data_IF_724226750175
#
_entry.id   IF_724226750175
#
_cell.length_a   1.000
_cell.length_b   1.000
_cell.length_c   1.000
_cell.angle_alpha   90.00
_cell.angle_beta   90.00
_cell.angle_gamma   90.00
#
_symmetry.space_group_name_H-M   'P 1'
#
loop_
_entity.id
_entity.type
_entity.pdbx_description
1 polymer ?
#
# COMPACT_ATOMS: atom_id res chain seq x y z
N UNK A 1 -3.57 -34.58 30.23
CA UNK A 1 -3.16 -33.50 29.60
C UNK A 1 -4.04 -32.50 29.06
N UNK A 2 -3.17 -30.72 29.61
CA UNK A 2 -4.01 -29.93 29.81
C UNK A 2 -3.96 -29.43 28.00
N UNK A 3 -5.41 -29.13 27.85
CA UNK A 3 -5.97 -28.62 26.44
C UNK A 3 -5.58 -26.89 26.84
N UNK A 4 -4.26 -26.88 26.11
CA UNK A 4 -4.73 -24.75 26.25
C UNK A 4 -5.54 -24.05 25.18
N UNK A 5 -6.15 -23.78 25.96
CA UNK A 5 -7.23 -23.09 25.57
C UNK A 5 -6.79 -21.90 24.89
N UNK A 6 -7.44 -21.48 23.93
CA UNK A 6 -6.99 -19.98 22.96
C UNK A 6 -6.69 -18.60 23.77
N UNK A 7 -5.56 -18.01 24.00
CA UNK A 7 -5.86 -17.38 25.25
C UNK A 7 -6.31 -16.21 24.27
N UNK A 8 -7.29 -15.23 25.01
CA UNK A 8 -8.32 -14.26 24.47
C UNK A 8 -7.37 -13.72 24.17
N UNK A 9 -7.63 -12.44 22.64
CA UNK A 9 -6.97 -11.46 22.25
C UNK A 9 -6.99 -10.53 23.07
N UNK A 10 -5.79 -9.82 24.01
CA UNK A 10 -5.82 -9.18 25.29
C UNK A 10 -6.53 -7.49 24.42
N UNK A 11 -6.73 -6.56 25.68
CA UNK A 11 -7.65 -5.51 25.36
C UNK A 11 -6.15 -4.30 24.68
N UNK A 12 -4.95 -4.74 25.12
CA UNK A 12 -3.91 -4.00 24.86
C UNK A 12 -3.68 -4.31 23.07
N UNK A 13 -4.51 -4.97 22.39
CA UNK A 13 -4.05 -5.63 20.75
C UNK A 13 -5.08 -4.90 19.98
N UNK A 14 -5.82 -3.95 21.10
CA UNK A 14 -6.57 -3.40 20.20
C UNK A 14 -6.52 -1.81 20.70
N UNK A 15 -5.58 -1.19 21.29
CA UNK A 15 -5.03 0.31 20.88
C UNK A 15 -3.97 0.40 19.68
N UNK A 16 -4.65 1.38 19.00
CA UNK A 16 -3.78 2.06 18.05
C UNK A 16 -2.34 2.44 18.39
N UNK A 17 -1.52 2.33 17.74
CA UNK A 17 -0.20 2.51 18.08
C UNK A 17 0.39 4.68 18.37
N UNK A 18 0.87 4.78 19.11
CA UNK A 18 1.22 6.50 19.15
C UNK A 18 2.06 7.03 17.90
N UNK A 19 2.85 5.73 17.74
CA UNK A 19 3.45 5.91 16.57
C UNK A 19 2.48 6.12 15.21
N UNK A 20 1.36 5.66 14.71
CA UNK A 20 0.76 5.53 13.79
C UNK A 20 -0.32 6.94 13.72
N UNK A 21 -0.90 7.23 15.00
CA UNK A 21 -0.94 8.39 15.35
C UNK A 21 -0.76 9.71 15.39
N UNK A 22 0.54 9.45 15.31
CA UNK A 22 2.14 10.54 15.23
C UNK A 22 1.53 10.78 13.31
N UNK A 23 2.06 9.99 12.83
CA UNK A 23 2.54 9.85 11.37
C UNK A 23 1.32 10.25 10.71
N UNK A 24 -0.06 9.74 10.95
CA UNK A 24 -1.67 10.33 10.74
C UNK A 24 -1.63 12.15 10.74
N UNK A 25 -1.19 12.10 12.13
CA UNK A 25 -1.42 13.68 12.58
C UNK A 25 0.09 14.33 11.77
N UNK A 26 1.03 14.28 11.49
CA UNK A 26 1.93 15.21 10.29
C UNK A 26 1.44 14.49 9.04
N UNK A 27 1.03 13.77 8.67
CA UNK A 27 -0.25 13.42 7.38
C UNK A 27 -0.75 14.78 7.28
N UNK A 28 -1.85 14.33 8.14
CA UNK A 28 -2.92 15.85 8.30
C UNK A 28 -2.70 17.06 8.20
N UNK A 29 -1.45 17.66 9.24
CA UNK A 29 -0.76 18.83 9.27
C UNK A 29 -0.55 19.09 7.50
N UNK A 30 0.57 18.07 7.12
CA UNK A 30 1.37 18.42 5.89
C UNK A 30 0.38 18.46 4.81
N UNK A 31 -0.98 17.87 4.98
CA UNK A 31 -2.18 18.01 3.77
C UNK A 31 -2.50 19.21 3.79
N UNK A 32 -2.53 19.70 5.22
CA UNK A 32 -2.95 21.02 5.45
C UNK A 32 -2.29 22.01 4.76
N UNK A 33 -1.31 22.06 5.25
CA UNK A 33 -0.18 22.62 4.55
C UNK A 33 0.06 23.10 2.69
N UNK A 34 0.07 21.94 2.27
CA UNK A 34 -0.46 21.94 0.95
C UNK A 34 -1.42 22.55 0.70
N UNK A 35 -2.57 22.06 0.78
CA UNK A 35 -4.06 23.00 0.85
C UNK A 35 -3.57 24.52 0.69
N UNK A 36 -3.46 25.06 1.98
CA UNK A 36 -3.27 26.80 2.39
C UNK A 36 -2.13 26.73 1.59
N UNK A 37 -0.90 26.38 0.51
CA UNK A 37 0.06 26.87 0.00
C UNK A 37 1.25 27.06 0.29
N UNK A 38 1.47 26.56 1.56
CA UNK A 38 2.65 26.99 2.36
C UNK A 38 4.72 27.42 1.31
N UNK A 39 4.95 28.47 1.75
CA UNK A 39 6.18 28.70 0.87
C UNK A 39 7.04 27.03 0.20
N UNK A 40 7.31 26.27 1.55
CA UNK A 40 7.90 25.28 1.51
C UNK A 40 7.00 23.98 0.78
N UNK A 41 5.81 24.10 -0.20
CA UNK A 41 4.70 23.37 -0.63
C UNK A 41 5.12 22.16 -1.24
N UNK A 42 6.48 21.86 -1.97
CA UNK A 42 7.06 20.47 -2.37
C UNK A 42 7.63 19.66 -0.98
N UNK A 43 7.74 19.89 0.39
CA UNK A 43 8.21 19.69 1.17
C UNK A 43 7.20 18.90 2.36
N UNK A 44 5.91 19.75 2.23
CA UNK A 44 4.55 19.63 2.37
C UNK A 44 3.40 18.33 1.76
N UNK A 45 3.91 18.61 0.38
CA UNK A 45 3.28 17.49 -0.59
C UNK A 45 4.13 16.21 -0.45
N UNK A 46 5.53 16.24 -0.32
CA UNK A 46 6.38 14.75 0.01
C UNK A 46 6.04 14.60 1.15
N UNK A 47 5.71 15.47 2.46
CA UNK A 47 5.59 14.69 3.81
C UNK A 47 4.16 14.06 3.86
N UNK A 48 2.93 14.81 3.14
CA UNK A 48 1.57 14.50 2.91
C UNK A 48 1.43 13.02 2.13
N UNK A 49 2.18 12.82 0.70
CA UNK A 49 2.14 11.90 -0.09
C UNK A 49 2.92 10.64 0.66
N UNK A 50 4.48 10.79 1.54
CA UNK A 50 4.51 9.57 2.29
C UNK A 50 4.15 8.90 3.54
N UNK A 51 3.44 9.76 4.57
CA UNK A 51 3.08 10.01 5.29
C UNK A 51 1.45 9.46 4.51
N UNK A 52 0.59 9.65 3.73
CA UNK A 52 -0.58 8.99 3.37
C UNK A 52 0.05 7.29 3.21
N UNK A 53 0.81 7.56 1.92
CA UNK A 53 1.47 5.84 1.83
C UNK A 53 1.73 5.00 2.88
N UNK A 54 2.88 5.39 3.95
CA UNK A 54 2.58 4.42 4.88
C UNK A 54 1.36 4.21 6.35
N UNK A 55 0.64 5.04 5.99
CA UNK A 55 -0.86 4.90 6.12
C UNK A 55 -1.69 3.85 5.54
N UNK A 56 -1.37 3.73 4.33
CA UNK A 56 -2.15 2.65 3.74
C UNK A 56 -1.54 1.30 4.10
N UNK A 57 -0.28 1.45 3.73
CA UNK A 57 0.54 0.32 4.10
C UNK A 57 0.28 -0.01 5.70
N UNK A 58 0.48 0.15 6.71
CA UNK A 58 -0.31 -0.06 7.79
C UNK A 58 -1.72 -0.82 7.87
N UNK A 59 -2.75 0.09 7.50
CA UNK A 59 -4.09 -0.55 6.97
C UNK A 59 -3.99 -1.91 6.38
N UNK A 60 -3.49 -1.53 5.29
CA UNK A 60 -2.94 -3.32 4.44
C UNK A 60 -2.80 -4.29 5.51
N UNK A 61 -1.56 -3.60 5.90
CA UNK A 61 -1.29 -5.24 6.77
C UNK A 61 -2.32 -5.21 8.17
N UNK A 62 -2.95 -4.19 8.55
CA UNK A 62 -3.87 -4.32 9.23
C UNK A 62 -4.92 -5.25 9.28
N UNK A 63 -5.43 -5.16 7.70
CA UNK A 63 -6.85 -5.94 6.96
C UNK A 63 -6.45 -7.36 7.18
N UNK A 64 -5.47 -7.76 6.26
CA UNK A 64 -5.02 -8.92 6.50
C UNK A 64 -4.89 -9.66 7.85
N UNK A 65 -4.04 -8.76 9.38
CA UNK A 65 -4.06 -9.76 10.64
C UNK A 65 -5.61 -9.96 11.17
N UNK A 66 -6.25 -8.35 10.89
CA UNK A 66 -7.88 -8.82 10.93
C UNK A 66 -8.55 -10.08 10.18
N UNK A 67 -8.50 -10.12 8.94
CA UNK A 67 -9.31 -11.22 8.33
C UNK A 67 -8.22 -12.50 8.82
N UNK A 68 -7.55 -12.73 9.40
CA UNK A 68 -6.31 -14.03 9.86
C UNK A 68 -7.54 -13.86 11.12
N UNK A 69 -7.61 -13.53 12.02
CA UNK A 69 -8.12 -13.30 13.00
C UNK A 69 -9.25 -13.92 13.38
N UNK A 70 -10.40 -13.36 12.24
CA UNK A 70 -12.00 -13.85 11.97
C UNK A 70 -11.76 -15.34 11.47
N UNK A 71 -10.76 -15.30 10.82
CA UNK A 71 -10.93 -16.54 10.11
C UNK A 71 -10.09 -17.74 10.97
N UNK A 72 -9.64 -17.75 12.52
CA UNK A 72 -9.45 -18.35 12.98
C UNK A 72 -8.27 -18.40 13.63
N UNK A 73 -7.04 -17.47 13.27
CA UNK A 73 -5.30 -17.64 13.54
C UNK A 73 -5.85 -16.15 14.28
N UNK A 74 -5.34 -16.95 16.15
CA UNK A 74 -5.46 -15.98 16.94
C UNK A 74 -3.95 -15.35 17.52
N UNK A 75 -2.94 -15.97 16.77
CA UNK A 75 -1.36 -15.76 16.69
C UNK A 75 -1.08 -14.58 16.91
N UNK A 76 -1.94 -13.94 15.88
CA UNK A 76 -1.58 -12.45 14.80
C UNK A 76 -2.25 -11.39 15.79
N UNK A 77 -2.94 -11.91 16.72
CA UNK A 77 -2.98 -10.65 18.04
C UNK A 77 -1.85 -10.59 18.87
N UNK A 78 -1.41 -12.13 19.34
CA UNK A 78 0.10 -11.84 19.95
C UNK A 78 1.08 -11.19 19.19
N UNK A 79 1.35 -11.16 18.17
CA UNK A 79 2.30 -10.62 16.99
C UNK A 79 2.18 -8.76 17.13
N UNK A 80 1.40 -8.42 17.34
CA UNK A 80 0.93 -7.09 17.55
C UNK A 80 0.72 -6.34 15.83
N UNK A 81 0.57 -7.19 15.31
CA UNK A 81 -0.07 -6.67 14.25
C UNK A 81 -1.60 -6.21 13.93
N UNK A 82 -2.34 -5.94 14.85
CA UNK A 82 -3.65 -5.45 15.22
C UNK A 82 -3.46 -4.13 15.89
N UNK A 83 -2.03 -3.82 16.18
CA UNK A 83 -1.73 -2.38 16.86
C UNK A 83 -1.59 -1.30 15.60
N UNK A 84 -1.36 -1.59 14.30
CA UNK A 84 -1.08 -0.63 13.52
C UNK A 84 0.24 0.45 13.50
N UNK A 85 1.53 0.04 14.17
CA UNK A 85 2.69 -0.22 14.37
C UNK A 85 3.40 0.06 13.34
N UNK A 86 4.04 0.53 12.73
CA UNK A 86 4.83 0.33 11.39
C UNK A 86 6.10 -0.90 11.71
N UNK A 87 6.79 -0.48 13.31
CA UNK A 87 7.78 -0.56 13.78
C UNK A 87 7.93 -2.11 13.83
N UNK A 88 6.56 -2.97 14.35
CA UNK A 88 6.29 -3.97 14.86
C UNK A 88 6.13 -5.44 13.58
N UNK A 89 6.03 -4.73 12.52
CA UNK A 89 6.19 -5.74 11.21
C UNK A 89 7.51 -6.27 11.55
N UNK A 90 7.48 -7.75 11.29
CA UNK A 90 8.91 -9.17 11.16
C UNK A 90 9.89 -8.66 10.38
N UNK A 91 9.46 -7.58 9.08
CA UNK A 91 10.74 -7.23 8.52
C UNK A 91 10.36 -5.90 7.73
N UNK A 92 10.16 -5.13 9.09
CA UNK A 92 10.16 -3.44 8.98
C UNK A 92 11.29 -3.34 7.51
N UNK A 93 12.12 -3.39 7.52
CA UNK A 93 12.86 -3.00 6.52
C UNK A 93 12.86 -3.23 5.03
N UNK A 94 12.29 -4.81 4.84
CA UNK A 94 11.92 -5.09 3.57
C UNK A 94 10.42 -4.44 3.76
N UNK A 95 9.56 -4.34 4.29
CA UNK A 95 8.11 -4.49 4.08
C UNK A 95 7.55 -2.56 4.38
N UNK A 96 8.71 -1.97 4.34
CA UNK A 96 8.39 -0.55 4.85
C UNK A 96 9.50 0.56 4.09
N UNK A 97 10.57 -0.17 4.82
CA UNK A 97 11.96 1.10 4.41
C UNK A 97 12.36 0.79 3.01
N UNK A 98 12.54 -0.88 2.09
CA UNK A 98 12.11 -0.93 0.86
C UNK A 98 11.53 -0.48 0.05
N UNK A 99 9.93 -0.22 0.35
CA UNK A 99 8.64 0.47 -0.28
C UNK A 99 8.66 2.06 -0.59
N UNK A 100 9.23 2.44 1.17
CA UNK A 100 9.30 3.77 0.87
C UNK A 100 10.35 4.82 0.47
N UNK A 101 11.60 4.13 0.09
CA UNK A 101 12.93 4.32 -1.02
C UNK A 101 12.46 4.63 -2.24
N UNK A 102 11.37 3.47 -2.82
CA UNK A 102 10.97 3.20 -4.45
C UNK A 102 10.32 4.28 -4.14
N UNK A 103 9.30 4.85 -3.37
CA UNK A 103 7.90 6.01 -3.42
C UNK A 103 8.96 7.01 -3.64
N UNK A 104 10.46 7.13 -3.10
CA UNK A 104 10.85 8.57 -2.74
C UNK A 104 11.76 8.85 -4.30
N UNK A 105 12.49 7.26 -5.02
CA UNK A 105 13.53 7.49 -6.02
C UNK A 105 12.80 7.86 -7.51
N UNK A 106 11.38 6.75 -7.58
CA UNK A 106 11.06 6.32 -8.43
C UNK A 106 9.29 6.94 -8.76
N UNK A 107 8.75 7.38 -7.55
CA UNK A 107 7.09 7.88 -7.70
C UNK A 107 6.66 6.47 -7.87
N UNK A 108 7.21 4.94 -7.59
CA UNK A 108 6.30 3.79 -7.66
C UNK A 108 5.76 3.04 -6.50
N UNK A 109 4.45 3.20 -6.42
CA UNK A 109 4.22 2.75 -4.89
C UNK A 109 4.32 1.47 -5.24
N UNK A 110 4.97 0.83 -4.30
CA UNK A 110 5.40 -0.90 -4.15
C UNK A 110 4.33 -1.71 -2.96
N UNK A 111 4.24 -2.97 -3.04
CA UNK A 111 4.03 -3.69 -2.14
C UNK A 111 4.95 -3.70 -1.16
N UNK A 112 4.22 -3.76 0.20
CA UNK A 112 4.33 -3.88 1.62
C UNK A 112 4.82 -5.20 0.95
N UNK A 113 5.76 -5.42 2.04
CA UNK A 113 6.36 -6.98 2.93
C UNK A 113 5.61 -7.83 3.45
N UNK A 114 5.41 -9.13 2.86
CA UNK A 114 4.59 -9.93 3.30
C UNK A 114 4.49 -10.23 5.21
N UNK A 115 3.38 -10.24 5.43
CA UNK A 115 3.01 -10.57 7.35
C UNK A 115 2.99 -11.75 7.13
N UNK A 116 3.91 -12.12 8.31
CA UNK A 116 3.98 -14.03 8.98
C UNK A 116 2.64 -14.22 9.34
N UNK A 117 1.18 -14.93 8.47
CA UNK A 117 0.33 -15.80 8.88
C UNK A 117 0.88 -17.00 9.41
N UNK A 118 0.11 -17.67 11.04
CA UNK A 118 0.24 -18.70 10.54
C UNK A 118 -1.12 -19.72 10.08
N UNK A 119 -0.24 -20.02 8.53
CA UNK A 119 -1.74 -20.79 8.29
C UNK A 119 -1.84 -22.30 8.17
N UNK A 120 -1.25 -22.51 9.23
CA UNK A 120 -1.39 -24.21 9.52
C UNK A 120 -2.79 -23.64 10.73
N UNK A 121 -3.46 -22.62 10.99
CA UNK A 121 -4.29 -22.59 11.95
C UNK A 121 -5.35 -22.28 11.34
N UNK A 122 -5.34 -22.25 9.90
CA UNK A 122 -6.84 -21.48 9.12
C UNK A 122 -7.40 -22.78 8.55
N UNK A 123 -8.90 -22.93 8.41
CA UNK A 123 -9.33 -24.35 7.83
C UNK A 123 -10.03 -23.53 6.79
N UNK A 124 -9.54 -23.85 5.41
CA UNK A 124 -10.16 -24.18 4.09
C UNK A 124 -9.73 -22.59 3.19
N UNK A 125 -9.47 -23.25 1.95
CA UNK A 125 -8.94 -22.28 0.87
C UNK A 125 -9.53 -20.93 0.47
N UNK A 126 -10.74 -21.43 0.75
CA UNK A 126 -11.39 -19.71 0.54
C UNK A 126 -10.67 -18.71 1.72
N UNK A 127 -10.70 -19.03 3.15
CA UNK A 127 -10.25 -18.08 3.41
C UNK A 127 -8.89 -17.75 3.73
N UNK A 128 -7.94 -18.44 3.29
CA UNK A 128 -6.35 -18.41 2.96
C UNK A 128 -6.60 -17.71 2.07
N UNK A 129 -7.61 -17.53 0.75
CA UNK A 129 -7.34 -16.29 -0.31
C UNK A 129 -8.01 -15.37 -0.02
N UNK A 130 -8.66 -15.71 1.03
CA UNK A 130 -9.69 -14.11 1.47
C UNK A 130 -8.75 -13.15 2.28
N UNK A 131 -7.68 -14.16 3.16
CA UNK A 131 -6.82 -12.90 4.17
C UNK A 131 -5.75 -12.71 3.15
N UNK A 132 -5.03 -13.29 1.99
CA UNK A 132 -4.23 -12.37 1.29
C UNK A 132 -4.74 -11.52 0.33
N UNK A 133 -6.67 -11.72 0.00
CA UNK A 133 -7.17 -10.44 -0.83
C UNK A 133 -7.04 -9.44 -0.26
N UNK A 134 -7.23 -9.46 1.84
CA UNK A 134 -7.73 -8.29 2.52
C UNK A 134 -6.68 -7.21 2.57
N UNK A 135 -5.62 -7.09 2.40
CA UNK A 135 -4.50 -5.85 2.01
C UNK A 135 -4.79 -5.34 0.77
N UNK A 136 -4.25 -6.10 -0.23
CA UNK A 136 -4.48 -5.69 -1.99
C UNK A 136 -6.01 -4.95 -2.01
N UNK A 137 -7.20 -5.05 -1.47
CA UNK A 137 -8.60 -4.72 -1.48
C UNK A 137 -8.59 -3.41 -0.48
N UNK A 138 -7.63 -2.92 0.27
CA UNK A 138 -7.29 -2.20 0.82
C UNK A 138 -6.76 -0.98 0.37
N UNK A 139 -6.03 -1.68 -0.36
CA UNK A 139 -5.34 -0.46 -1.59
C UNK A 139 -6.34 -0.29 -2.04
N UNK A 140 -7.29 -1.31 -2.74
CA UNK A 140 -7.97 -0.74 -3.46
C UNK A 140 -9.00 0.38 -3.35
N UNK A 141 -9.72 0.41 -1.82
CA UNK A 141 -10.47 1.19 -1.36
C UNK A 141 -9.69 2.52 -1.27
N UNK A 142 -8.15 2.32 -0.90
CA UNK A 142 -7.75 3.61 -0.74
C UNK A 142 -7.12 4.35 -1.95
N UNK A 143 -7.01 3.71 -2.81
CA UNK A 143 -7.02 4.41 -4.45
C UNK A 143 -8.38 4.86 -4.58
N UNK A 144 -9.27 4.32 -4.42
CA UNK A 144 -10.88 4.78 -4.69
C UNK A 144 -11.28 6.61 -4.05
N UNK A 145 -10.62 6.27 -2.95
CA UNK A 145 -11.13 7.17 -1.90
C UNK A 145 -10.10 8.48 -2.62
N UNK A 146 -9.20 8.24 -2.81
CA UNK A 146 -8.13 8.93 -3.23
C UNK A 146 -8.29 9.90 -4.46
N UNK A 147 -9.15 9.07 -5.51
CA UNK A 147 -9.41 9.29 -6.76
C UNK A 147 -11.00 10.07 -6.82
N UNK A 148 -11.88 9.79 -5.75
CA UNK A 148 -13.29 9.93 -5.67
C UNK A 148 -13.57 11.28 -6.22
N UNK A 149 -12.53 12.35 -5.86
CA UNK A 149 -12.84 13.93 -5.56
C UNK A 149 -12.84 14.08 -7.51
N UNK A 150 -11.92 13.57 -8.47
CA UNK A 150 -11.61 13.24 -9.77
C UNK A 150 -13.28 13.10 -10.30
N UNK A 151 -13.37 12.19 -10.01
CA UNK A 151 -15.08 12.13 -11.17
C UNK A 151 -16.31 12.72 -10.34
N UNK A 152 -15.97 12.63 -8.93
CA UNK A 152 -17.45 13.56 -8.53
C UNK A 152 -17.61 14.63 -8.47
N UNK A 153 -16.50 15.58 -9.75
CA UNK A 153 -16.34 16.76 -9.74
C UNK A 153 -16.44 17.91 -8.20
N UNK A 154 -15.67 16.91 -7.47
CA UNK A 154 -15.35 17.74 -5.74
C UNK A 154 -13.97 18.48 -6.15
N UNK A 155 -13.16 18.81 -7.30
CA UNK A 155 -12.23 19.73 -7.27
C UNK A 155 -12.34 20.82 -7.42
N UNK A 156 -13.54 21.60 -7.28
CA UNK A 156 -13.82 22.81 -7.67
C UNK A 156 -13.99 23.59 -6.95
N UNK A 157 -12.71 24.60 -6.68
CA UNK A 157 -11.95 25.63 -5.90
C UNK A 157 -10.95 24.82 -5.22
N UNK A 158 -10.26 23.71 -4.96
CA UNK A 158 -9.37 22.99 -4.71
C UNK A 158 -8.18 23.57 -5.07
N UNK A 159 -7.07 23.68 -4.65
CA UNK A 159 -5.87 24.50 -4.64
C UNK A 159 -5.08 23.26 -5.66
N UNK A 160 -4.75 24.21 -6.92
CA UNK A 160 -4.13 23.19 -7.42
C UNK A 160 -2.98 22.22 -7.03
N UNK A 161 -2.07 22.84 -5.93
CA UNK A 161 -0.85 21.89 -5.31
C UNK A 161 -1.75 20.67 -4.71
N UNK A 162 -2.69 20.86 -4.01
CA UNK A 162 -3.63 19.54 -2.89
C UNK A 162 -4.20 18.78 -4.70
N UNK A 163 -4.40 19.47 -5.53
CA UNK A 163 -5.32 18.31 -6.42
C UNK A 163 -3.78 17.66 -7.09
N UNK A 164 -2.87 18.34 -7.10
CA UNK A 164 -2.14 17.00 -8.01
C UNK A 164 -1.59 16.02 -7.21
N UNK A 165 -0.81 16.61 -5.38
CA UNK A 165 -0.63 15.81 -4.63
C UNK A 165 -1.37 14.58 -4.45
N UNK A 166 -2.77 14.64 -4.44
CA UNK A 166 -4.02 14.28 -4.58
C UNK A 166 -3.72 13.13 -5.65
N UNK A 167 -4.09 13.09 -6.74
CA UNK A 167 -3.57 12.35 -8.06
C UNK A 167 -2.33 11.91 -7.88
N UNK A 168 -1.37 12.32 -7.77
CA UNK A 168 0.06 11.21 -7.60
C UNK A 168 0.33 10.30 -6.60
N UNK A 169 -0.74 10.95 -5.16
CA UNK A 169 -1.23 9.92 -4.03
C UNK A 169 -2.27 8.63 -5.01
N UNK A 170 -2.97 8.79 -6.08
CA UNK A 170 -3.49 8.01 -6.08
C UNK A 170 -2.91 6.76 -6.95
N UNK A 171 -1.98 7.81 -7.89
CA UNK A 171 -1.25 6.94 -8.69
C UNK A 171 -0.44 5.82 -7.71
N UNK A 172 0.10 6.12 -7.08
CA UNK A 172 0.93 5.37 -6.40
C UNK A 172 -0.28 4.25 -5.25
N UNK A 173 -1.03 4.41 -5.14
CA UNK A 173 -2.11 3.46 -4.45
C UNK A 173 -3.05 2.64 -5.75
N UNK A 174 -3.36 3.05 -7.07
CA UNK A 174 -3.58 2.51 -7.83
C UNK A 174 -2.13 0.87 -8.58
N UNK A 175 -1.21 2.13 -8.80
CA UNK A 175 -0.09 1.14 -8.54
C UNK A 175 0.62 0.59 -7.74
N UNK A 176 0.51 0.71 -6.04
CA UNK A 176 0.14 -0.54 -5.43
C UNK A 176 -0.49 -1.83 -5.41
N UNK A 177 -2.09 -1.19 -5.90
CA UNK A 177 -3.12 -2.53 -6.10
C UNK A 177 -2.67 -3.43 -6.88
N UNK A 178 -2.12 -2.36 -8.01
CA UNK A 178 -2.13 -3.98 -8.85
C UNK A 178 -0.99 -4.65 -9.22
N UNK A 179 -0.02 -4.48 -8.65
CA UNK A 179 1.36 -4.89 -7.84
C UNK A 179 1.03 -6.00 -6.85
N UNK A 180 0.09 -5.58 -5.94
CA UNK A 180 -0.11 -6.72 -4.79
C UNK A 180 -0.61 -7.71 -5.27
N UNK A 181 -1.87 -7.26 -6.55
CA UNK A 181 -2.74 -8.54 -7.37
C UNK A 181 -1.77 -9.48 -8.17
N UNK A 182 -0.25 -8.99 -8.47
CA UNK A 182 -0.01 -10.00 -9.41
C UNK A 182 0.15 -11.24 -8.88
N UNK A 183 0.04 -12.63 -9.88
CA UNK A 183 -0.11 -13.71 -9.06
C UNK A 183 1.71 -14.20 -8.98
N UNK A 184 2.37 -13.42 -8.44
CA UNK A 184 4.19 -13.95 -8.49
C UNK A 184 4.22 -13.83 -6.68
N UNK A 185 5.40 -15.18 -6.67
CA UNK A 185 5.13 -16.03 -4.88
C UNK A 185 5.70 -14.62 -4.35
N UNK A 186 5.60 -14.69 -3.57
CA UNK A 186 6.14 -13.63 -2.49
C UNK A 186 5.19 -12.37 -2.24
N UNK A 187 4.30 -12.30 -3.13
CA UNK A 187 3.05 -11.07 -3.31
C UNK A 187 2.30 -12.11 -2.99
N UNK A 188 0.58 -11.06 -2.46
CA UNK A 188 -0.33 -11.48 -1.89
C UNK A 188 -0.97 -11.69 -2.98
N UNK A 189 -1.41 -11.52 -4.01
CA UNK A 189 -1.80 -12.24 -5.44
C UNK A 189 -1.64 -13.38 -5.45
N UNK A 190 -0.28 -13.81 -5.05
CA UNK A 190 -0.43 -15.29 -5.72
C UNK A 190 -0.61 -16.19 -4.14
N UNK A 191 -0.94 -15.60 -2.68
CA UNK A 191 -1.72 -15.95 -2.07
C UNK A 191 -2.79 -15.93 -1.62
N UNK A 192 -3.36 -15.42 -2.69
CA UNK A 192 -5.18 -15.82 -3.41
C UNK A 192 -5.06 -16.90 -4.18
N UNK A 193 -4.44 -17.30 -4.83
CA UNK A 193 -4.02 -18.56 -5.48
C UNK A 193 -3.54 -19.42 -5.56
N UNK A 194 -2.73 -19.33 -4.03
CA UNK A 194 -1.95 -20.97 -3.81
C UNK A 194 -2.68 -21.60 -3.52
N UNK A 195 -3.85 -21.51 -2.09
CA UNK A 195 -4.80 -22.63 -1.77
C UNK A 195 -4.87 -23.10 -2.98
N UNK A 196 -5.80 -23.02 -4.36
CA UNK A 196 -5.84 -23.64 -5.42
C UNK A 196 -4.98 -24.26 -6.47
N UNK A 197 -3.53 -24.14 -6.01
CA UNK A 197 -2.54 -24.63 -6.40
C UNK A 197 -2.09 -26.13 -5.89
N UNK A 198 -1.44 -27.26 -6.78
CA UNK A 198 -1.64 -28.36 -6.18
C UNK A 198 -0.43 -28.23 -5.08
N UNK A 199 -0.15 -29.22 -4.40
CA UNK A 199 0.76 -29.26 -3.77
C UNK A 199 2.23 -29.46 -4.30
N UNK A 200 2.41 -30.39 -5.51
CA UNK A 200 3.09 -30.44 -6.36
C UNK A 200 4.09 -28.84 -6.84
N UNK A 201 2.93 -27.71 -7.08
CA UNK A 201 3.43 -26.43 -8.20
C UNK A 201 3.82 -26.12 -6.69
N UNK A 202 3.04 -25.81 -5.72
CA UNK A 202 3.59 -24.92 -4.05
C UNK A 202 4.31 -25.66 -3.69
N UNK A 203 5.24 -26.67 -3.43
CA UNK A 203 6.70 -27.11 -3.50
C UNK A 203 7.74 -26.67 -4.30
N UNK A 204 7.57 -26.44 -5.89
CA UNK A 204 8.03 -25.75 -6.74
C UNK A 204 8.32 -24.52 -6.63
N UNK A 205 7.44 -23.63 -5.97
CA UNK A 205 7.07 -22.62 -6.49
C UNK A 205 8.09 -21.66 -5.34
N UNK A 206 7.43 -22.02 -3.77
CA UNK A 206 8.16 -21.76 -2.58
C UNK A 206 9.25 -21.19 -2.56
N UNK A 207 10.64 -21.88 -2.96
CA UNK A 207 11.78 -21.43 -2.56
C UNK A 207 11.97 -20.15 -3.27
N UNK A 208 11.18 -19.44 -4.38
CA UNK A 208 10.53 -18.20 -5.34
C UNK A 208 10.62 -17.46 -4.57
N UNK A 209 10.13 -17.32 -3.57
CA UNK A 209 9.03 -16.95 -2.84
C UNK A 209 10.40 -15.46 -1.94
N UNK A 210 10.86 -15.35 -1.55
CA UNK A 210 11.53 -14.69 -1.53
C UNK A 210 12.18 -13.51 -2.22
N UNK A 211 12.31 -13.80 -3.84
CA UNK A 211 12.75 -13.48 -4.76
C UNK A 211 11.81 -12.71 -5.86
N UNK A 212 10.32 -13.12 -5.43
CA UNK A 212 8.97 -12.50 -5.74
C UNK A 212 9.21 -10.71 -5.96
N UNK A 213 9.50 -10.05 -5.50
CA UNK A 213 9.56 -8.78 -5.53
C UNK A 213 10.80 -8.02 -6.49
N UNK A 214 11.92 -9.25 -6.29
CA UNK A 214 12.90 -8.76 -7.58
C UNK A 214 12.88 -9.39 -8.68
N UNK A 215 11.94 -10.00 -8.95
CA UNK A 215 11.38 -10.64 -10.20
C UNK A 215 10.73 -9.89 -10.30
N UNK A 216 9.83 -8.92 -9.94
CA UNK A 216 8.57 -8.14 -10.45
C UNK A 216 10.03 -6.78 -11.46
N UNK A 217 10.75 -6.16 -10.33
CA UNK A 217 11.33 -5.01 -10.61
C UNK A 217 12.53 -5.42 -11.96
N UNK A 218 12.94 -6.91 -12.17
CA UNK A 218 13.76 -7.45 -13.29
C UNK A 218 12.86 -7.33 -14.49
N UNK A 219 11.59 -7.61 -14.46
CA UNK A 219 10.39 -7.45 -15.44
C UNK A 219 9.82 -6.65 -15.48
N UNK A 220 9.63 -5.32 -14.53
CA UNK A 220 9.34 -3.87 -14.84
C UNK A 220 10.49 -3.48 -15.63
N UNK A 221 12.25 -3.55 -15.51
CA UNK A 221 13.14 -2.90 -16.66
C UNK A 221 12.78 -3.65 -18.09
N UNK A 222 12.14 -4.35 -18.51
CA UNK A 222 11.95 -4.42 -19.67
C UNK A 222 11.02 -3.69 -20.00
N UNK A 223 11.58 -2.81 -21.47
CA UNK A 223 10.85 -1.64 -21.84
C UNK A 223 9.22 -1.72 -21.71
N UNK A 224 9.02 -3.06 -22.81
CA UNK A 224 7.69 -3.63 -23.48
C UNK A 224 6.92 -3.54 -22.19
N UNK A 225 7.06 -4.50 -20.92
CA UNK A 225 6.64 -5.00 -19.74
C UNK A 225 6.21 -3.19 -19.10
N UNK A 226 7.29 -2.95 -18.80
CA UNK A 226 6.64 -1.57 -18.36
C UNK A 226 5.63 -0.83 -18.83
N UNK A 227 6.12 0.11 -20.37
CA UNK A 227 5.10 0.18 -21.33
C UNK A 227 3.79 -0.05 -20.67
N UNK A 228 3.65 -1.48 -20.89
CA UNK A 228 2.02 -2.12 -21.03
C UNK A 228 1.34 -2.07 -18.87
N UNK A 229 2.66 -2.31 -18.09
CA UNK A 229 2.43 -1.70 -16.99
C UNK A 229 1.76 -0.61 -16.14
N UNK A 230 2.57 0.27 -17.03
CA UNK A 230 2.18 2.15 -16.48
C UNK A 230 0.87 2.29 -17.90
N UNK A 231 0.53 1.47 -18.96
CA UNK A 231 -0.29 2.07 -19.55
C UNK A 231 -1.45 1.36 -19.07
N UNK A 232 -1.56 0.25 -18.70
CA UNK A 232 -2.55 -0.22 -17.31
C UNK A 232 -2.89 1.10 -16.43
N UNK A 233 -1.85 1.00 -15.73
CA UNK A 233 -2.16 2.17 -14.23
C UNK A 233 -2.90 3.67 -14.94
N UNK A 234 -2.64 3.98 -16.41
CA UNK A 234 -2.80 5.07 -16.88
C UNK A 234 -4.27 4.88 -17.12
N UNK A 235 -4.55 3.96 -17.44
CA UNK A 235 -6.00 3.36 -17.99
C UNK A 235 -7.18 3.44 -17.20
N UNK A 236 -6.55 2.69 -15.61
CA UNK A 236 -7.35 2.98 -14.74
C UNK A 236 -7.76 4.39 -14.10
N UNK A 237 -6.45 4.95 -13.83
CA UNK A 237 -6.66 6.45 -13.59
C UNK A 237 -7.36 7.28 -14.39
N UNK A 238 -7.37 7.00 -15.57
CA UNK A 238 -8.09 7.86 -16.31
C UNK A 238 -9.13 7.37 -16.56
N UNK A 239 -9.97 6.40 -16.14
CA UNK A 239 -11.23 5.81 -15.75
C UNK A 239 -11.69 6.14 -14.50
N UNK A 240 -10.83 6.64 -13.81
CA UNK A 240 -11.47 7.34 -12.31
C UNK A 240 -11.39 8.81 -12.24
N UNK A 241 -10.83 9.49 -13.81
CA UNK A 241 -11.06 10.89 -14.06
C UNK A 241 -9.83 11.47 -13.59
N UNK A 242 -8.67 10.72 -12.86
CA UNK A 242 -7.40 11.70 -12.50
C UNK A 242 -6.50 11.62 -13.81
N UNK A 243 -6.06 12.49 -14.11
CA UNK A 243 -5.31 12.85 -15.59
C UNK A 243 -3.61 12.74 -15.62
N UNK A 244 -3.31 12.19 -16.71
CA UNK A 244 -1.64 12.38 -16.40
C UNK A 244 -0.79 13.65 -15.98
N UNK A 245 -1.58 15.01 -16.18
CA UNK A 245 -1.70 16.02 -15.92
C UNK A 245 -1.17 16.19 -14.18
N UNK A 246 -2.48 15.52 -13.74
CA UNK A 246 -2.33 15.43 -12.21
C UNK A 246 -0.88 15.04 -11.20
N UNK A 247 -0.83 13.18 -12.26
CA UNK A 247 -0.07 12.67 -11.47
C UNK A 247 1.21 13.28 -11.64
N UNK A 248 1.75 13.75 -13.03
CA UNK A 248 2.88 14.33 -13.64
C UNK A 248 3.13 15.55 -12.68
N UNK A 249 2.25 17.05 -12.25
CA UNK A 249 2.60 17.31 -11.40
C UNK A 249 2.73 17.15 -10.07
N UNK A 250 2.11 16.28 -9.55
CA UNK A 250 2.70 15.50 -8.50
C UNK A 250 3.59 14.81 -7.96
N UNK A 251 3.21 14.37 -8.40
CA UNK A 251 5.58 13.62 -8.71
C UNK A 251 6.27 15.13 -8.62
N UNK A 252 6.48 15.57 -9.67
CA UNK A 252 7.15 16.90 -9.35
C UNK A 252 7.69 17.44 -8.31
N UNK A 253 5.95 17.93 -7.87
CA UNK A 253 6.04 18.47 -6.90
C UNK A 253 6.46 17.38 -5.37
N UNK A 254 6.29 15.88 -5.19
CA UNK A 254 6.92 15.46 -4.51
C UNK A 254 8.46 15.20 -4.28
N UNK A 255 8.99 15.55 -5.96
CA UNK A 255 10.06 15.25 -5.71
C UNK A 255 11.40 16.44 -5.64
N UNK A 256 10.83 17.70 -5.22
CA UNK A 256 11.74 18.45 -5.11
C UNK A 256 12.63 19.25 -4.91
N UNK A 257 13.54 18.06 -4.34
CA UNK A 257 15.02 18.26 -4.33
C UNK A 257 15.41 17.97 -5.94
N UNK A 258 14.94 17.30 -7.12
CA UNK A 258 15.52 17.88 -8.02
C UNK A 258 15.42 19.04 -8.99
N UNK A 259 14.69 20.28 -8.23
CA UNK A 259 14.08 21.50 -8.70
C UNK A 259 12.49 21.52 -9.10
N UNK A 260 11.73 22.27 -8.38
CA UNK A 260 10.47 22.85 -8.72
C UNK A 260 10.39 23.73 -9.89
N UNK A 261 9.82 23.55 -10.75
CA UNK A 261 9.18 24.61 -11.61
C UNK A 261 8.00 24.93 -11.13
N UNK A 262 7.69 26.31 -10.96
CA UNK A 262 6.64 26.86 -10.79
C UNK A 262 5.21 26.03 -11.10
N UNK A 263 4.53 25.88 -10.95
CA UNK A 263 2.96 25.16 -11.55
C UNK A 263 2.52 26.00 -12.56
N UNK A 264 2.31 25.29 -13.89
CA UNK A 264 1.65 26.66 -14.57
C UNK A 264 0.70 27.06 -14.10
N UNK A 265 0.24 28.08 -14.28
CA UNK A 265 -1.35 28.87 -14.21
C UNK A 265 -1.89 27.94 -15.08
N UNK A 266 -3.17 27.33 -14.68
CA UNK A 266 -3.98 26.91 -15.33
C UNK A 266 -5.01 27.72 -16.08
#
# INVERSE_FOLDING_TARGET
MPTSSPSPVRAADRRISPVFLAITAVTAVAGWGVWAGVPAVGLAVFLFVTGAWVVSLCLHEYAHARTALHSGDVSVGAKGYLTLNPLKYTHALLSIVLPVLFVILGGIGLPGGAVFIERSRIRGRWRHSLISAAGPLTNVVFAVVCAAPFWLGALDGVPPYFRYALGFLALLQVTAAILNFLPVPGLDGYGVVEPWLSRKVRRQVEPFAPYGLLAVFALLWIPEVNRAFFGLVDAVLGGLGVSEWDTYWGRRLYQFWLGTDEVPAG
#
